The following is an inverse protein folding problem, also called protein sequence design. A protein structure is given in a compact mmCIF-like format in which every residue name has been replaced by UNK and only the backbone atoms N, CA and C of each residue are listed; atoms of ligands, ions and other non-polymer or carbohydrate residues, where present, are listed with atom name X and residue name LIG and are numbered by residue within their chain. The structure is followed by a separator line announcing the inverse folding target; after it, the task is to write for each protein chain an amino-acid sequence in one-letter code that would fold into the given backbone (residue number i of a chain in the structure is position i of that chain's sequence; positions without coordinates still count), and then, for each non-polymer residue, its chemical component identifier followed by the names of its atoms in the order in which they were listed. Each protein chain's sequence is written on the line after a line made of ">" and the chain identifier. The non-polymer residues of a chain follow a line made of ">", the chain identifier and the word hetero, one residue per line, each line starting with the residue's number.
data_IF_744981185711
#
_entry.id   IF_744981185711
#
_cell.length_a   1.000
_cell.length_b   1.000
_cell.length_c   1.000
_cell.angle_alpha   90.00
_cell.angle_beta   90.00
_cell.angle_gamma   90.00
#
_symmetry.space_group_name_H-M   'P 1'
#
loop_
_entity.id
_entity.type
_entity.pdbx_description
1 polymer ?
#
# COMPACT_ATOMS: atom_id res chain seq x y z
N UNK A 1 -17.29 -6.98 -6.14
CA UNK A 1 -16.84 -5.94 -4.95
C UNK A 1 -15.67 -6.73 -3.86
N UNK A 2 -14.40 -5.86 -3.94
CA UNK A 2 -12.83 -6.24 -3.51
C UNK A 2 -11.95 -4.81 -2.51
N UNK A 3 -11.36 -5.68 -2.30
CA UNK A 3 -10.34 -5.02 -1.35
C UNK A 3 -8.72 -5.33 -2.20
N UNK A 4 -8.82 -4.52 -2.83
CA UNK A 4 -7.15 -4.58 -3.14
C UNK A 4 -5.87 -3.57 -2.84
N UNK A 5 -4.96 -4.73 -2.01
CA UNK A 5 -3.73 -4.11 -1.28
C UNK A 5 -2.36 -4.32 -2.34
N UNK A 6 -2.29 -3.19 -2.14
CA UNK A 6 -0.93 -2.60 -3.17
C UNK A 6 0.14 -3.21 -2.35
N UNK A 7 1.12 -4.05 -2.50
CA UNK A 7 2.34 -4.63 -1.85
C UNK A 7 3.56 -4.04 -2.83
N UNK A 8 4.49 -3.30 -2.20
CA UNK A 8 5.83 -3.19 -3.17
C UNK A 8 7.06 -2.49 -1.97
N UNK A 9 7.94 -2.00 -2.86
CA UNK A 9 9.24 -1.75 -1.98
C UNK A 9 9.18 -0.61 -1.95
N UNK A 10 9.78 0.13 -0.98
CA UNK A 10 9.50 2.19 -1.42
C UNK A 10 10.01 2.39 -2.41
N UNK A 11 9.02 3.37 -2.78
CA UNK A 11 9.64 4.44 -3.89
C UNK A 11 9.59 3.90 -5.04
N UNK A 12 8.78 3.07 -5.66
CA UNK A 12 8.39 2.12 -6.25
C UNK A 12 7.55 2.39 -7.19
N UNK A 13 6.49 3.51 -7.41
CA UNK A 13 5.28 4.43 -7.51
C UNK A 13 3.91 3.40 -7.24
N UNK A 14 3.71 3.13 -6.11
CA UNK A 14 2.74 2.48 -5.00
C UNK A 14 1.35 3.24 -5.29
N UNK A 15 1.40 4.68 -5.38
CA UNK A 15 0.80 5.63 -5.57
C UNK A 15 0.02 6.01 -7.25
N UNK A 16 1.25 6.18 -8.08
CA UNK A 16 0.85 6.17 -9.48
C UNK A 16 0.03 4.92 -9.81
N UNK A 17 0.56 3.90 -9.73
CA UNK A 17 -0.42 2.59 -9.86
C UNK A 17 -1.92 2.59 -8.76
N UNK A 18 -1.99 2.90 -7.51
CA UNK A 18 -3.00 3.37 -7.04
C UNK A 18 -4.08 4.02 -7.97
N UNK A 19 -3.87 5.07 -8.48
CA UNK A 19 -4.29 6.05 -8.86
C UNK A 19 -4.70 5.91 -10.97
N UNK A 20 -4.30 5.28 -11.43
CA UNK A 20 -4.16 4.45 -12.32
C UNK A 20 -5.28 3.42 -12.64
N UNK A 21 -4.79 2.58 -11.53
CA UNK A 21 -6.18 1.32 -11.46
C UNK A 21 -7.45 2.62 -11.07
N UNK A 22 -7.45 2.72 -10.00
CA UNK A 22 -8.50 3.82 -9.48
C UNK A 22 -9.56 4.22 -10.84
N UNK A 23 -8.41 5.11 -11.75
CA UNK A 23 -9.24 5.64 -12.61
C UNK A 23 -9.77 4.66 -13.91
N UNK A 24 -8.82 3.51 -13.83
CA UNK A 24 -9.19 2.96 -14.95
C UNK A 24 -10.77 2.20 -14.37
N UNK A 25 -11.01 1.48 -13.39
CA UNK A 25 -11.82 1.26 -13.05
C UNK A 25 -13.50 1.42 -12.75
N UNK A 26 -12.78 3.64 -12.92
CA UNK A 26 -13.93 4.05 -13.00
C UNK A 26 -14.89 4.25 -14.55
N UNK A 27 -13.64 3.87 -15.44
CA UNK A 27 -13.87 3.78 -16.87
C UNK A 27 -14.65 2.76 -17.30
N UNK A 28 -14.89 1.69 -16.63
CA UNK A 28 -15.39 0.70 -16.99
C UNK A 28 -17.24 0.68 -16.82
N UNK A 29 -17.71 -0.21 -17.45
CA UNK A 29 -19.29 0.57 -17.97
C UNK A 29 -19.75 0.42 -16.35
N UNK A 30 -19.33 -0.69 -15.39
CA UNK A 30 -19.97 -0.92 -14.19
C UNK A 30 -19.59 0.30 -13.07
N UNK A 31 -18.72 1.34 -13.75
CA UNK A 31 -18.38 2.31 -12.60
C UNK A 31 -18.85 2.65 -11.20
N UNK A 32 -17.45 1.24 -10.62
CA UNK A 32 -17.92 0.75 -9.09
C UNK A 32 -16.92 2.36 -8.59
N UNK A 33 -17.81 2.42 -7.31
CA UNK A 33 -17.23 3.40 -6.36
C UNK A 33 -15.88 3.44 -6.08
N UNK A 34 -14.77 3.80 -6.39
CA UNK A 34 -13.32 3.32 -5.77
C UNK A 34 -13.37 4.46 -4.44
N UNK A 35 -12.59 3.83 -3.43
CA UNK A 35 -11.92 4.58 -2.44
C UNK A 35 -10.73 4.33 -2.88
N UNK A 36 -9.43 5.18 -2.54
CA UNK A 36 -8.06 4.65 -1.95
C UNK A 36 -7.72 5.34 -0.69
N UNK A 37 -7.13 4.34 0.39
CA UNK A 37 -7.06 4.67 1.62
C UNK A 37 -5.24 4.35 1.69
N UNK A 38 -4.57 5.72 1.75
CA UNK A 38 -3.27 5.88 2.36
C UNK A 38 -2.43 6.42 3.63
N UNK A 39 -1.72 6.77 3.86
CA UNK A 39 -0.65 7.18 5.11
C UNK A 39 -1.40 8.33 5.04
N UNK A 40 -1.81 9.66 3.52
CA UNK A 40 -1.88 10.88 3.98
C UNK A 40 -3.01 11.39 4.31
N UNK A 41 -4.08 10.75 3.98
CA UNK A 41 -5.45 10.70 4.72
C UNK A 41 -5.22 11.32 5.95
N UNK A 42 -4.67 10.65 7.00
CA UNK A 42 -4.18 10.64 8.01
C UNK A 42 -3.31 11.63 8.13
N UNK A 43 -2.44 11.89 7.89
CA UNK A 43 -1.57 13.41 8.29
C UNK A 43 -0.23 12.34 8.70
N UNK A 44 -0.09 11.06 8.47
CA UNK A 44 0.96 10.55 8.77
C UNK A 44 2.23 10.52 7.97
N UNK A 45 3.21 11.10 8.65
CA UNK A 45 5.02 11.38 7.63
C UNK A 45 5.38 9.99 7.58
N UNK A 46 5.67 9.52 6.30
CA UNK A 46 6.77 8.47 6.04
C UNK A 46 7.50 8.14 7.16
N UNK A 47 8.39 9.04 7.62
CA UNK A 47 9.63 8.85 8.24
C UNK A 47 9.38 8.51 9.85
N UNK A 48 8.50 9.08 9.99
CA UNK A 48 7.73 9.13 11.39
C UNK A 48 7.44 8.14 11.90
N UNK A 49 6.63 7.46 10.91
CA UNK A 49 5.58 6.22 10.92
C UNK A 49 6.73 4.92 10.58
N UNK A 50 7.39 5.02 9.98
CA UNK A 50 8.77 4.02 9.85
C UNK A 50 10.10 4.18 10.77
N UNK A 51 9.47 4.91 11.52
CA UNK A 51 11.55 5.34 12.29
C UNK A 51 11.44 3.96 13.28
N UNK A 52 10.39 3.47 14.04
CA UNK A 52 10.67 2.13 14.87
C UNK A 52 9.49 1.15 14.88
N UNK A 53 9.64 0.23 15.50
CA UNK A 53 8.03 -0.88 15.33
C UNK A 53 7.05 -0.62 16.13
N UNK A 54 7.38 0.51 17.09
CA UNK A 54 5.87 1.03 17.57
C UNK A 54 5.09 2.03 16.69
N UNK A 55 5.78 2.82 16.19
CA UNK A 55 5.05 3.72 15.03
C UNK A 55 4.53 3.08 14.05
N UNK A 56 4.99 1.59 13.55
CA UNK A 56 4.62 1.35 12.35
C UNK A 56 3.70 0.39 12.73
N UNK A 57 3.76 -0.07 13.97
CA UNK A 57 2.44 -1.07 14.64
C UNK A 57 1.56 0.17 14.41
N UNK A 58 1.22 1.25 14.97
CA UNK A 58 0.23 2.25 14.84
C UNK A 58 0.05 3.10 13.69
N UNK A 59 1.05 3.33 12.97
CA UNK A 59 0.25 3.06 11.09
C UNK A 59 -0.79 1.79 11.00
N UNK A 60 0.26 0.31 10.52
CA UNK A 60 -0.77 -0.48 10.57
C UNK A 60 -1.78 -0.91 11.30
N UNK A 61 -2.14 -0.03 12.12
CA UNK A 61 -3.60 0.05 12.78
C UNK A 61 -4.61 0.98 12.70
N UNK A 62 -4.47 2.32 12.25
CA UNK A 62 -4.61 3.37 11.77
C UNK A 62 -5.51 2.97 10.31
N UNK A 63 -4.64 2.41 9.45
CA UNK A 63 -5.13 1.70 7.94
C UNK A 63 -5.92 0.41 8.24
N UNK A 64 -5.45 -0.40 9.14
CA UNK A 64 -6.72 -1.59 9.23
C UNK A 64 -7.83 -1.24 10.02
N UNK A 65 -8.13 -0.22 10.63
CA UNK A 65 -9.43 0.28 11.09
C UNK A 65 -10.20 1.26 10.28
N UNK A 66 -9.24 1.87 9.37
CA UNK A 66 -10.08 2.85 8.49
C UNK A 66 -10.56 1.89 7.08
N UNK A 67 -9.59 0.70 6.63
CA UNK A 67 -10.46 -0.64 5.65
C UNK A 67 -11.65 -0.94 6.74
N UNK A 68 -11.30 -1.58 7.68
CA UNK A 68 -12.47 -2.28 8.25
C UNK A 68 -13.74 -1.41 8.45
N UNK A 69 -13.54 -0.24 8.60
CA UNK A 69 -14.82 0.66 8.45
C UNK A 69 -15.30 1.23 7.13
N UNK A 70 -14.64 0.95 5.63
CA UNK A 70 -14.61 1.00 4.48
C UNK A 70 -15.01 0.36 4.00
N UNK A 71 -14.90 -0.91 4.06
CA UNK A 71 -15.18 -2.14 3.48
C UNK A 71 -16.64 -2.38 3.27
N UNK A 72 -17.22 -2.15 2.49
CA UNK A 72 -18.72 -2.59 1.93
C UNK A 72 -19.26 -3.63 0.48
N UNK A 73 -20.22 -4.12 0.00
CA UNK A 73 -20.34 -4.84 -1.10
C UNK A 73 -20.76 -4.17 -1.99
N UNK A 74 -20.84 -2.46 -2.13
CA UNK A 74 -20.95 -1.24 -2.98
C UNK A 74 -19.58 -0.81 -3.45
N UNK A 75 -18.87 -1.39 -2.64
CA UNK A 75 -17.48 -0.22 -2.94
C UNK A 75 -16.11 -1.26 -3.31
N UNK A 76 -15.16 -0.35 -4.28
CA UNK A 76 -13.88 -0.76 -4.16
C UNK A 76 -12.95 0.01 -3.42
N UNK A 77 -12.50 -1.20 -2.32
CA UNK A 77 -11.05 -0.33 -1.81
C UNK A 77 -9.68 -0.93 -1.87
N UNK A 78 -9.01 0.21 -2.07
CA UNK A 78 -7.63 0.09 -3.01
C UNK A 78 -6.33 0.85 -1.44
N UNK A 79 -5.93 -0.05 -1.08
CA UNK A 79 -5.31 0.43 -0.17
C UNK A 79 -3.57 0.12 -0.62
N UNK A 80 -3.17 1.94 -0.88
CA UNK A 80 -1.94 2.71 -0.95
C UNK A 80 -0.91 2.72 -0.23
N UNK A 81 -0.81 1.56 0.47
CA UNK A 81 0.56 1.57 1.30
C UNK A 81 1.79 0.72 1.21
N UNK A 82 2.73 0.57 1.89
CA UNK A 82 3.65 -0.44 1.14
C UNK A 82 3.73 -1.52 1.39
N UNK A 83 2.22 -2.31 2.65
CA UNK A 83 2.04 -3.77 2.44
C UNK A 83 3.01 -4.57 2.58
N UNK A 84 4.10 -4.30 2.69
CA UNK A 84 5.56 -5.23 2.72
C UNK A 84 5.52 -6.02 3.89
N UNK A 85 4.83 -6.41 4.83
CA UNK A 85 4.58 -7.25 6.07
C UNK A 85 3.82 -8.55 5.60
N UNK A 86 4.05 -9.76 5.21
CA UNK A 86 2.95 -10.76 5.22
C UNK A 86 2.19 -10.83 6.12
N UNK A 87 2.71 -10.90 7.53
CA UNK A 87 1.62 -11.09 8.64
C UNK A 87 0.32 -9.36 8.71
N UNK A 88 0.58 -8.91 8.02
CA UNK A 88 -0.37 -7.25 7.60
C UNK A 88 -1.15 -7.61 6.59
N UNK A 89 -0.89 -8.38 5.88
CA UNK A 89 -1.34 -8.70 4.82
C UNK A 89 -2.59 -9.69 4.89
N UNK A 90 -1.68 -10.89 5.53
CA UNK A 90 -2.70 -11.81 5.91
C UNK A 90 -3.85 -11.32 7.16
N UNK A 91 -3.72 -10.29 7.77
CA UNK A 91 -4.20 -9.69 8.41
C UNK A 91 -5.76 -8.78 7.19
N UNK A 92 -5.59 -8.12 6.24
CA UNK A 92 -6.35 -7.05 5.85
C UNK A 92 -7.13 -8.13 4.89
N UNK A 93 -6.18 -9.35 4.39
CA UNK A 93 -7.51 -10.67 4.20
C UNK A 93 -8.27 -11.67 5.01
N UNK A 94 -7.88 -11.57 6.37
CA UNK A 94 -8.73 -12.04 7.13
C UNK A 94 -9.61 -10.77 7.16
N UNK A 95 -10.28 -9.67 7.49
CA UNK A 95 -11.08 -8.64 7.27
C UNK A 95 -11.74 -8.76 5.85
N UNK A 96 -11.15 -8.70 4.80
CA UNK A 96 -12.45 -9.13 3.19
C UNK A 96 -12.92 -10.19 3.67
N UNK A 97 -12.25 -11.69 3.86
CA UNK A 97 -12.76 -12.60 3.98
C UNK A 97 -13.76 -12.59 5.19
N UNK A 98 -14.04 -11.69 6.09
CA UNK A 98 -15.08 -11.81 7.24
C UNK A 98 -15.77 -10.90 6.80
N UNK A 99 -15.75 -9.66 6.20
CA UNK A 99 -16.88 -9.46 5.58
C UNK A 99 -17.11 -9.73 3.98
N UNK A 100 -16.56 -10.72 4.13
CA UNK A 100 -17.58 -11.50 2.62
C UNK A 100 -16.74 -10.59 0.88
N UNK A 101 -15.84 -9.87 1.28
CA UNK A 101 -15.39 -9.15 0.47
C UNK A 101 -14.54 -9.57 -0.40
N UNK A 102 -13.75 -9.78 -1.92
CA UNK A 102 -12.89 -10.25 -2.69
C UNK A 102 -11.61 -9.69 -2.40
N UNK A 103 -10.57 -10.74 -2.15
CA UNK A 103 -9.09 -9.85 -1.98
C UNK A 103 -8.11 -9.90 -3.28
N UNK A 104 -7.58 -9.05 -3.49
CA UNK A 104 -6.61 -9.24 -4.56
C UNK A 104 -4.85 -8.27 -3.68
N UNK A 105 -4.10 -8.66 -4.24
CA UNK A 105 -2.69 -7.81 -4.37
C UNK A 105 -2.48 -7.44 -5.35
N UNK A 106 -2.11 -6.35 -5.38
CA UNK A 106 -1.42 -5.46 -6.39
C UNK A 106 -0.06 -5.72 -6.25
N UNK A 107 1.48 -6.21 -6.93
CA UNK A 107 2.27 -5.93 -6.90
C UNK A 107 3.43 -5.35 -8.14
N UNK A 108 4.12 -4.64 -7.80
CA UNK A 108 4.81 -4.15 -8.57
C UNK A 108 6.05 -4.55 -8.41
N UNK A 109 6.49 -5.49 -9.30
CA UNK A 109 8.06 -5.88 -9.29
C UNK A 109 9.10 -4.90 -9.58
N UNK A 110 9.57 -4.04 -9.29
CA UNK A 110 10.06 -2.73 -9.03
C UNK A 110 12.18 -2.94 -8.48
N UNK A 111 12.71 -3.39 -9.34
CA UNK A 111 13.94 -3.50 -8.97
C UNK A 111 14.74 -2.50 -7.41
N UNK A 112 15.14 -2.94 -6.38
CA UNK A 112 16.00 -1.91 -5.89
C UNK A 112 16.73 -0.95 -6.21
N UNK A 113 17.39 -1.30 -7.16
CA UNK A 113 18.38 0.32 -7.54
C UNK A 113 17.47 1.14 -8.56
N UNK A 114 16.34 0.55 -8.84
CA UNK A 114 15.36 1.76 -9.31
C UNK A 114 14.08 2.13 -8.68
N UNK A 115 14.09 1.58 -7.40
CA UNK A 115 13.77 2.26 -5.92
C UNK A 115 14.47 2.95 -5.47
N UNK A 116 15.72 2.91 -5.43
CA UNK A 116 16.36 4.28 -4.76
C UNK A 116 16.45 5.21 -5.34
N UNK A 117 16.49 5.26 -6.70
CA UNK A 117 17.09 6.22 -7.75
C UNK A 117 15.67 7.19 -7.79
N UNK A 118 14.65 6.56 -7.54
CA UNK A 118 13.20 6.98 -7.35
C UNK A 118 13.24 8.06 -6.28
N UNK A 119 13.93 7.28 -4.64
CA UNK A 119 13.70 7.94 -3.83
C UNK A 119 15.12 9.19 -3.54
N UNK A 120 15.61 9.19 -4.64
CA UNK A 120 16.72 10.46 -4.79
C UNK A 120 15.73 11.73 -5.31
N UNK A 121 15.31 11.72 -6.45
CA UNK A 121 14.69 12.61 -7.39
C UNK A 121 14.12 13.25 -6.74
N UNK A 122 13.08 13.13 -5.27
CA UNK A 122 12.16 13.99 -4.45
C UNK A 122 12.66 14.92 -3.35
N UNK A 123 13.87 14.54 -3.10
CA UNK A 123 15.17 14.66 -2.29
C UNK A 123 15.54 16.04 -2.74
N UNK A 124 15.14 16.06 -4.07
CA UNK A 124 16.15 17.53 -5.08
C UNK A 124 15.41 18.46 -4.83
N UNK A 125 13.91 18.03 -4.87
CA UNK A 125 12.30 18.99 -5.14
C UNK A 125 12.01 19.27 -4.13
N UNK A 126 12.54 18.79 -2.77
CA UNK A 126 11.49 19.52 -1.25
C UNK A 126 10.23 18.53 -1.60
N UNK A 127 10.45 17.54 -2.24
CA UNK A 127 9.18 16.25 -2.20
C UNK A 127 9.24 15.25 -1.36
N UNK A 128 8.35 14.70 -0.59
CA UNK A 128 7.99 13.61 0.47
C UNK A 128 9.08 12.66 -0.36
N UNK A 129 10.27 11.85 0.68
CA UNK A 129 11.03 11.12 0.44
C UNK A 129 11.29 10.14 2.02
N UNK A 130 12.08 9.30 1.59
CA UNK A 130 12.29 8.36 2.80
C UNK A 130 14.00 8.57 2.94
N UNK A 131 14.00 8.46 4.55
CA UNK A 131 15.27 8.53 4.86
C UNK A 131 16.36 7.73 4.85
N UNK A 132 17.54 7.44 4.11
CA UNK A 132 18.49 6.72 3.61
C UNK A 132 18.23 5.48 4.82
N UNK A 133 18.28 5.76 6.23
CA UNK A 133 18.35 4.74 7.31
C UNK A 133 16.90 3.84 7.18
N UNK A 134 15.61 4.71 6.69
CA UNK A 134 14.43 3.79 6.82
C UNK A 134 14.40 3.35 5.66
N UNK A 135 14.83 3.80 4.24
CA UNK A 135 14.86 3.21 3.29
C UNK A 135 15.25 1.68 3.20
N UNK A 136 16.62 1.68 3.58
CA UNK A 136 17.85 0.41 3.31
C UNK A 136 16.64 -0.73 4.73
N UNK A 137 16.40 -0.19 5.91
CA UNK A 137 15.66 -0.98 6.77
C UNK A 137 14.37 -1.64 5.67
N UNK A 138 13.24 -0.73 5.05
CA UNK A 138 12.18 -1.28 4.84
C UNK A 138 12.52 -2.13 3.43
N UNK A 139 13.29 -1.94 2.83
CA UNK A 139 14.21 -2.74 1.42
C UNK A 139 14.34 -4.03 2.17
N UNK A 140 15.16 -3.79 3.14
CA UNK A 140 15.70 -5.14 3.62
C UNK A 140 14.67 -6.35 4.30
N UNK A 141 13.48 -5.50 5.17
CA UNK A 141 12.23 -6.52 5.18
C UNK A 141 11.46 -6.69 4.63
N UNK A 142 11.51 -6.49 3.48
CA UNK A 142 10.71 -6.92 2.19
C UNK A 142 10.14 -7.94 1.97
N UNK A 143 9.14 -8.44 2.06
CA UNK A 143 8.67 -9.68 1.72
C UNK A 143 8.20 -10.25 0.85
N UNK A 144 8.78 -10.07 -0.56
CA UNK A 144 8.11 -10.28 -1.59
C UNK A 144 7.23 -11.58 -2.16
N UNK A 145 5.87 -11.17 -3.01
CA UNK A 145 5.21 -12.27 -2.68
C UNK A 145 5.74 -13.45 -3.32
N UNK A 146 5.48 -14.78 -2.56
CA UNK A 146 5.65 -15.91 -3.92
C UNK A 146 4.80 -16.66 -4.39
N UNK A 147 4.29 -16.23 -5.79
CA UNK A 147 3.56 -16.59 -6.69
C UNK A 147 3.91 -18.02 -6.71
N UNK A 148 3.21 -19.26 -6.34
CA UNK A 148 3.55 -20.40 -6.70
C UNK A 148 3.11 -20.41 -7.95
N UNK A 149 4.11 -20.97 -8.87
CA UNK A 149 4.32 -21.12 -10.30
C UNK A 149 2.77 -22.60 -10.05
N UNK A 150 2.16 -21.91 -10.87
CA UNK A 150 1.04 -22.85 -11.67
C UNK A 150 1.35 -23.91 -12.53
#
# INVERSE_FOLDING_TARGET
>A
MALVVICVQPSSGKSIAATCLAEALKDTESKPYVRIIDETTFHLNRNQSYTDMTAEKNLRGVLRSEVDRSLSNDNIIIVDSLNNIKGYRYELWCLARASGIQYCVLFCDVQEASCRKWNEDPREKGEPYYDDKIFEDLVRRFEKLRVMAS
#
